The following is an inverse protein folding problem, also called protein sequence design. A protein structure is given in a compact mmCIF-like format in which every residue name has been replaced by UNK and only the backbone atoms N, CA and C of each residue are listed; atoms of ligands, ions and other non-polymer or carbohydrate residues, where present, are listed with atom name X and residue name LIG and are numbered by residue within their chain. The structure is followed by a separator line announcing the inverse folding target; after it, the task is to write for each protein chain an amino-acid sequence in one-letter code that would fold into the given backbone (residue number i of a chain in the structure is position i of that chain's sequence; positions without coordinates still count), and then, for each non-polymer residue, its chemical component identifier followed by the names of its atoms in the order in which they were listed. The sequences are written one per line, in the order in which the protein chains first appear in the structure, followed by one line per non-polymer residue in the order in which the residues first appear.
data_IF_582171977489
#
_entry.id   IF_582171977489
#
_cell.length_a   1.000
_cell.length_b   1.000
_cell.length_c   1.000
_cell.angle_alpha   90.00
_cell.angle_beta   90.00
_cell.angle_gamma   90.00
#
_symmetry.space_group_name_H-M   'P 1'
#
loop_
_entity.id
_entity.type
_entity.pdbx_description
1 polymer ?
#
# COMPACT_ATOMS: atom_id res chain seq x y z
N UNK A 1 21.88 -1.42 -23.44
CA UNK A 1 20.79 -1.74 -23.04
C UNK A 1 20.20 -2.95 -22.26
N UNK A 2 19.74 -2.52 -21.25
CA UNK A 2 18.62 -2.99 -20.15
C UNK A 2 17.94 -4.32 -20.75
N UNK A 3 18.14 -5.87 -19.96
CA UNK A 3 17.61 -7.00 -20.71
C UNK A 3 15.91 -6.51 -20.32
N UNK A 4 15.58 -6.04 -19.34
CA UNK A 4 14.15 -5.50 -19.49
C UNK A 4 13.14 -6.01 -20.43
N UNK A 5 13.75 -4.70 -21.56
CA UNK A 5 13.31 -4.56 -22.61
C UNK A 5 12.92 -5.30 -23.34
N UNK A 6 13.29 -6.63 -23.72
CA UNK A 6 13.28 -8.12 -24.47
C UNK A 6 11.92 -8.79 -23.76
N UNK A 7 11.11 -8.62 -22.42
CA UNK A 7 10.45 -8.99 -21.76
C UNK A 7 8.69 -8.12 -21.97
N UNK A 8 7.61 -8.91 -22.76
CA UNK A 8 6.17 -7.87 -23.03
C UNK A 8 5.98 -7.60 -21.85
N UNK A 9 5.36 -6.52 -21.66
CA UNK A 9 4.82 -5.12 -20.70
C UNK A 9 3.55 -6.34 -19.96
N UNK A 10 3.23 -6.83 -20.30
CA UNK A 10 2.11 -8.25 -19.29
C UNK A 10 2.93 -8.55 -18.25
N UNK A 11 3.84 -9.24 -19.19
CA UNK A 11 4.70 -10.25 -18.37
C UNK A 11 5.05 -9.35 -16.69
N UNK A 12 5.62 -8.22 -16.99
CA UNK A 12 6.39 -7.45 -16.34
C UNK A 12 5.48 -6.62 -14.97
N UNK A 13 4.17 -6.63 -15.52
CA UNK A 13 2.47 -6.95 -14.92
C UNK A 13 2.52 -7.43 -13.94
N UNK A 14 2.52 -8.71 -14.81
CA UNK A 14 2.21 -10.11 -13.91
C UNK A 14 3.50 -9.93 -12.56
N UNK A 15 4.75 -9.97 -13.24
CA UNK A 15 5.84 -9.95 -11.73
C UNK A 15 5.80 -9.35 -10.91
N UNK A 16 5.08 -7.86 -11.23
CA UNK A 16 4.74 -6.51 -10.33
C UNK A 16 3.66 -7.20 -9.15
N UNK A 17 2.72 -7.35 -10.15
CA UNK A 17 1.80 -8.12 -9.35
C UNK A 17 1.77 -8.96 -8.14
N UNK A 18 2.44 -10.00 -8.81
CA UNK A 18 3.00 -11.26 -8.13
C UNK A 18 4.12 -10.85 -6.82
N UNK A 19 5.16 -9.77 -6.84
CA UNK A 19 6.01 -9.50 -6.15
C UNK A 19 5.56 -8.07 -5.58
N UNK A 20 4.78 -7.30 -5.73
CA UNK A 20 4.22 -6.14 -4.79
C UNK A 20 3.57 -6.71 -3.13
N UNK A 21 3.64 -7.79 -2.60
CA UNK A 21 3.09 -8.52 -1.70
C UNK A 21 3.02 -8.54 -0.54
N UNK A 22 4.56 -7.46 -0.15
CA UNK A 22 5.47 -7.34 0.87
C UNK A 22 5.10 -6.22 2.00
N UNK A 23 3.94 -5.58 1.77
CA UNK A 23 4.00 -4.43 2.47
C UNK A 23 4.40 -3.08 2.01
N UNK A 24 4.23 -3.37 0.53
CA UNK A 24 5.05 -1.64 -0.35
C UNK A 24 6.41 -1.66 -0.38
N UNK A 25 7.27 -3.03 0.10
CA UNK A 25 9.08 -2.45 0.11
C UNK A 25 9.09 -3.06 -1.47
N UNK A 26 8.61 -3.82 -2.34
CA UNK A 26 9.00 -4.43 -2.54
C UNK A 26 8.36 -2.98 -4.25
N UNK A 27 7.19 -3.06 -4.31
CA UNK A 27 6.60 -1.66 -5.11
C UNK A 27 7.81 -0.42 -4.86
N UNK A 28 8.30 0.01 -3.55
CA UNK A 28 8.80 1.47 -3.32
C UNK A 28 10.37 0.75 -4.03
N UNK A 29 10.83 0.12 -4.04
CA UNK A 29 12.32 -0.59 -4.62
C UNK A 29 12.44 -0.43 -6.12
N UNK A 30 11.23 -1.14 -6.60
CA UNK A 30 11.13 -0.93 -8.28
C UNK A 30 11.41 0.01 -8.51
N UNK A 31 10.03 0.93 -8.17
CA UNK A 31 10.28 2.49 -8.57
C UNK A 31 11.35 3.46 -8.08
N UNK A 32 12.48 2.77 -7.81
CA UNK A 32 13.73 3.55 -7.83
C UNK A 32 14.42 3.25 -8.65
N UNK A 33 14.71 1.56 -9.56
CA UNK A 33 15.53 1.05 -10.78
C UNK A 33 15.27 1.83 -11.76
N UNK A 34 14.10 2.83 -12.57
CA UNK A 34 14.35 3.16 -13.86
C UNK A 34 13.09 4.25 -13.69
N UNK A 35 12.97 5.03 -14.88
CA UNK A 35 11.74 5.69 -15.35
C UNK A 35 10.45 4.68 -15.84
N UNK A 36 10.97 3.65 -16.45
CA UNK A 36 10.22 2.97 -16.76
C UNK A 36 9.51 2.20 -16.15
N UNK A 37 10.39 1.37 -14.78
CA UNK A 37 9.87 0.83 -13.75
C UNK A 37 9.33 1.14 -12.49
N UNK A 38 9.46 2.86 -12.87
CA UNK A 38 8.57 3.65 -11.66
C UNK A 38 7.04 3.63 -12.40
N UNK A 39 6.77 3.77 -13.48
CA UNK A 39 5.45 3.70 -14.53
C UNK A 39 4.87 2.21 -14.30
N UNK A 40 5.25 1.35 -14.45
CA UNK A 40 4.98 -0.24 -14.79
C UNK A 40 4.71 -0.42 -13.15
N UNK A 41 5.09 0.05 -11.76
CA UNK A 41 5.49 -0.28 -10.83
C UNK A 41 4.12 0.38 -9.76
N UNK A 42 3.85 2.02 -10.69
CA UNK A 42 2.86 2.96 -10.20
C UNK A 42 1.52 2.58 -9.65
N UNK A 43 0.84 1.84 -10.68
CA UNK A 43 -0.30 0.68 -10.05
C UNK A 43 -0.18 0.19 -8.94
N UNK A 44 0.94 -0.09 -8.40
CA UNK A 44 0.89 -1.53 -7.16
C UNK A 44 1.19 -0.93 -6.36
N UNK A 45 1.58 0.53 -6.29
CA UNK A 45 2.02 0.69 -4.86
C UNK A 45 1.76 0.68 -3.80
N UNK A 46 0.25 0.85 -3.62
CA UNK A 46 -0.26 0.17 -2.74
C UNK A 46 -0.89 -1.17 -2.48
N UNK A 47 -0.33 -2.20 -3.61
CA UNK A 47 -1.38 -3.42 -3.91
C UNK A 47 -1.10 -4.08 -2.45
N UNK A 48 0.08 -4.06 -1.89
CA UNK A 48 -0.32 -4.57 0.24
C UNK A 48 1.16 -3.66 0.92
N UNK A 49 0.32 -2.91 1.40
CA UNK A 49 0.40 -2.11 2.74
C UNK A 49 0.89 -2.29 3.99
N UNK A 50 1.99 -2.60 5.00
CA UNK A 50 2.13 -2.40 5.93
C UNK A 50 2.27 -0.95 6.68
N UNK A 51 1.43 -0.77 7.44
CA UNK A 51 2.28 0.49 8.97
C UNK A 51 1.69 0.33 10.33
N UNK A 52 2.14 0.92 10.95
CA UNK A 52 1.29 1.21 12.37
C UNK A 52 0.50 1.82 12.55
N UNK A 53 -0.57 1.34 12.85
CA UNK A 53 -2.11 1.77 13.42
C UNK A 53 -2.17 3.19 14.05
N UNK A 54 -1.07 3.65 14.45
CA UNK A 54 -1.01 5.44 14.93
C UNK A 54 -1.80 6.43 14.34
N UNK A 55 -2.21 7.42 15.04
CA UNK A 55 -2.84 8.59 14.23
C UNK A 55 -2.21 8.84 13.14
N UNK A 56 -0.50 9.28 13.43
CA UNK A 56 0.13 9.77 12.28
C UNK A 56 0.20 9.41 11.27
N UNK A 57 0.52 7.61 11.35
CA UNK A 57 0.81 6.80 10.12
C UNK A 57 -0.84 6.72 9.05
N UNK A 58 -1.68 6.24 10.19
CA UNK A 58 -2.85 6.16 9.48
C UNK A 58 -3.31 7.30 9.06
N UNK A 59 -2.94 8.52 9.26
CA UNK A 59 -2.83 10.00 8.73
C UNK A 59 -2.46 10.33 7.49
N UNK A 60 -0.87 10.05 7.43
CA UNK A 60 -0.42 9.65 6.05
C UNK A 60 -0.46 9.06 5.09
N UNK A 61 -1.05 7.75 5.09
CA UNK A 61 -1.52 6.71 4.79
C UNK A 61 -2.59 6.96 3.91
N UNK A 62 -4.07 7.90 4.64
CA UNK A 62 -4.98 8.30 4.20
C UNK A 62 -4.76 9.22 2.84
N UNK A 63 -4.29 10.20 3.49
CA UNK A 63 -3.25 11.50 2.11
C UNK A 63 -2.52 10.96 1.32
N UNK A 64 -1.91 9.81 1.32
CA UNK A 64 -1.05 9.39 0.13
C UNK A 64 -2.14 8.45 -0.48
N UNK A 65 -2.78 7.70 -0.34
CA UNK A 65 -3.85 7.13 -0.96
C UNK A 65 -4.72 8.10 -1.51
N UNK A 66 -5.01 8.91 -0.84
CA UNK A 66 -6.58 9.49 -1.47
C UNK A 66 -5.64 10.77 -2.74
N UNK A 67 -4.03 11.07 -2.54
CA UNK A 67 -3.57 11.61 -3.82
C UNK A 67 -3.28 10.46 -5.06
N UNK A 68 -3.05 9.37 -4.73
CA UNK A 68 -2.88 8.76 -5.69
C UNK A 68 -3.84 8.53 -6.65
N UNK A 69 -3.48 7.92 -7.87
CA UNK A 69 -3.97 7.80 -9.27
C UNK A 69 -5.05 6.46 -9.06
N UNK A 70 -6.51 6.94 -9.84
CA UNK A 70 -7.65 5.84 -9.86
C UNK A 70 -6.53 4.57 -10.03
N UNK A 71 -6.09 3.95 -10.49
CA UNK A 71 -5.35 2.82 -10.77
C UNK A 71 -4.44 2.23 -9.68
N UNK A 72 -3.74 3.18 -8.84
CA UNK A 72 -3.03 2.70 -7.71
C UNK A 72 -4.08 2.52 -6.40
N UNK A 73 -5.27 2.95 -6.54
CA UNK A 73 -6.17 3.29 -5.86
C UNK A 73 -6.86 1.79 -6.09
N UNK A 74 -7.07 1.31 -7.21
CA UNK A 74 -8.05 0.03 -7.56
C UNK A 74 -7.72 -1.25 -7.19
N UNK A 75 -5.94 -1.06 -6.80
CA UNK A 75 -4.89 -2.44 -6.78
C UNK A 75 -4.77 -2.52 -5.03
N UNK A 76 -5.79 -1.67 -4.46
CA UNK A 76 -5.69 -1.83 -3.19
C UNK A 76 -6.09 -2.98 -2.93
N UNK A 77 -4.72 -4.35 -1.97
CA UNK A 77 -5.58 -5.65 -1.86
C UNK A 77 -5.91 -5.62 -0.55
N UNK A 78 -4.16 -5.91 0.19
CA UNK A 78 -4.05 -6.02 1.27
C UNK A 78 -3.38 -5.11 2.47
N UNK A 79 -3.93 -4.84 3.23
CA UNK A 79 -3.59 -4.00 4.70
C UNK A 79 -2.95 -4.62 5.95
N UNK A 80 -1.98 -4.24 6.31
CA UNK A 80 -1.56 -4.98 7.53
C UNK A 80 -1.07 -3.70 8.82
N UNK A 81 -2.04 -3.28 9.84
CA UNK A 81 -2.57 -2.41 10.94
C UNK A 81 -1.43 -3.56 11.96
N UNK A 82 -0.40 -2.88 12.24
CA UNK A 82 0.44 -3.22 13.42
C UNK A 82 -0.15 -1.95 14.81
N UNK A 83 -0.61 -2.81 16.01
CA UNK A 83 -1.07 -1.79 16.96
C UNK A 83 0.18 -1.69 17.54
N UNK A 84 0.53 -0.43 17.87
CA UNK A 84 1.45 0.29 18.96
C UNK A 84 0.11 0.09 20.09
N UNK A 85 1.20 -0.41 21.27
CA UNK A 85 0.17 0.23 22.75
C UNK A 85 0.39 1.86 22.53
N UNK A 86 -0.33 2.00 21.70
CA UNK A 86 -0.85 3.96 21.74
C UNK A 86 -1.98 4.20 23.68
N UNK A 87 -1.00 4.74 24.27
CA UNK A 87 -2.01 5.46 25.46
C UNK A 87 -2.28 6.62 25.30
N UNK A 88 -3.00 6.84 23.84
CA UNK A 88 -3.74 7.83 23.26
C UNK A 88 -5.51 6.88 23.07
N UNK A 89 -5.71 7.14 24.42
CA UNK A 89 -7.74 7.22 24.39
C UNK A 89 -8.25 7.95 23.60
N UNK A 90 -7.84 8.30 22.35
CA UNK A 90 -8.75 9.26 21.84
C UNK A 90 -9.94 8.73 21.14
N UNK A 91 -11.31 9.81 21.31
CA UNK A 91 -12.01 8.95 20.02
C UNK A 91 -11.64 9.36 18.77
N UNK A 92 -10.68 10.83 18.37
CA UNK A 92 -9.91 10.88 17.51
C UNK A 92 -9.62 9.93 16.60
N UNK A 93 -8.73 8.78 17.47
CA UNK A 93 -7.93 7.95 16.92
C UNK A 93 -8.80 6.57 16.19
N UNK A 94 -10.30 6.41 16.87
CA UNK A 94 -11.33 5.63 16.92
C UNK A 94 -11.89 6.29 15.23
N UNK A 95 -12.35 7.72 14.77
CA UNK A 95 -12.83 8.04 13.94
C UNK A 95 -11.39 8.19 12.69
N UNK A 96 -10.58 8.53 13.21
CA UNK A 96 -9.08 7.99 11.83
C UNK A 96 -9.20 6.44 11.14
N UNK A 97 -9.39 5.30 12.34
CA UNK A 97 -10.08 4.12 12.09
C UNK A 97 -11.01 4.11 11.06
N UNK A 98 -12.20 4.64 11.16
CA UNK A 98 -13.59 4.02 10.46
C UNK A 98 -13.52 4.58 9.32
N UNK A 99 -12.36 6.41 9.35
CA UNK A 99 -12.26 6.40 8.21
C UNK A 99 -11.25 6.29 7.15
N UNK A 100 -10.25 5.44 7.70
CA UNK A 100 -9.54 4.58 6.98
C UNK A 100 -10.29 3.05 6.30
N UNK A 101 -10.87 3.05 7.15
CA UNK A 101 -11.48 1.62 7.03
C UNK A 101 -12.67 1.84 5.95
N UNK A 102 -13.61 3.24 6.13
CA UNK A 102 -14.24 3.39 4.81
C UNK A 102 -14.09 3.82 3.73
N UNK A 103 -12.66 4.29 3.58
CA UNK A 103 -12.23 4.19 2.70
C UNK A 103 -11.43 3.54 1.91
N UNK A 104 -11.17 2.58 2.33
CA UNK A 104 -10.19 1.23 2.04
C UNK A 104 -11.06 -0.07 1.31
N UNK A 105 -12.29 0.57 2.57
CA UNK A 105 -13.06 -1.51 2.48
C UNK A 105 -13.55 -1.68 0.94
N UNK A 106 -13.45 -0.83 -0.10
CA UNK A 106 -13.94 -0.83 -1.16
C UNK A 106 -13.40 -1.92 -2.32
N UNK A 107 -11.61 -1.81 -1.90
CA UNK A 107 -10.85 -2.43 -2.26
C UNK A 107 -9.98 -3.76 -1.74
N UNK A 108 -10.05 -3.25 -0.84
CA UNK A 108 -9.39 -4.20 0.33
C UNK A 108 -9.92 -5.89 0.38
N UNK A 109 -9.19 -6.79 -0.18
CA UNK A 109 -9.64 -7.96 0.23
C UNK A 109 -9.14 -9.01 1.31
N UNK A 110 -8.20 -8.19 2.01
CA UNK A 110 -7.39 -8.78 3.39
C UNK A 110 -7.19 -7.44 4.50
N UNK A 111 -7.69 -7.64 5.51
CA UNK A 111 -7.20 -6.78 6.78
C UNK A 111 -6.84 -7.34 7.33
N UNK A 112 -5.56 -7.42 8.00
CA UNK A 112 -5.11 -7.54 9.41
C UNK A 112 -4.49 -6.67 10.47
N UNK A 113 -5.28 -7.24 11.84
CA UNK A 113 -4.43 -6.38 12.89
C UNK A 113 -3.59 -7.40 13.55
N UNK A 114 -2.49 -7.23 13.86
CA UNK A 114 -1.37 -7.63 14.14
C UNK A 114 -0.90 -6.91 15.58
N UNK A 115 -1.54 -7.59 16.86
CA UNK A 115 -1.23 -7.10 18.57
C UNK A 115 0.27 -7.30 18.59
N UNK A 116 1.14 -6.49 19.13
CA UNK A 116 1.89 -6.54 19.64
C UNK A 116 1.58 -7.59 21.23
N UNK A 117 2.96 -8.02 21.48
CA UNK A 117 1.86 -8.79 22.97
C UNK A 117 2.90 -8.27 23.50
#
# INVERSE_FOLDING_TARGET
MTPIQWLPVELLYDIICLACCDGGLTACSLRLVSRAWRALTNPYQFRSVSFAGGPQEIQAFLRAFEASNAASRANLRHICLTTTRTNERDVLHRDLLKDLLSTVSPAVETLVFATER
#
